data_IF_289528175172
#
_entry.id   IF_289528175172
#
_cell.length_a   1.000
_cell.length_b   1.000
_cell.length_c   1.000
_cell.angle_alpha   90.00
_cell.angle_beta   90.00
_cell.angle_gamma   90.00
#
_symmetry.space_group_name_H-M   'P 1'
#
loop_
_entity.id
_entity.type
_entity.pdbx_description
1 polymer ?
#
# COMPACT_ATOMS: atom_id res chain seq x y z
N UNK A 1 28.11 -1.71 -20.62
CA UNK A 1 28.48 -0.30 -20.13
C UNK A 1 30.03 0.21 -19.81
N UNK A 2 30.14 1.33 -20.95
CA UNK A 2 31.69 1.64 -20.29
C UNK A 2 31.34 3.84 -20.25
N UNK A 3 31.84 3.59 -19.12
CA UNK A 3 32.42 4.96 -18.40
C UNK A 3 33.39 5.44 -18.71
N UNK A 4 34.07 6.28 -19.18
CA UNK A 4 35.47 7.22 -19.18
C UNK A 4 35.21 8.54 -18.95
N UNK A 5 36.28 8.35 -17.82
CA UNK A 5 36.26 9.64 -17.36
C UNK A 5 37.66 10.57 -18.30
N UNK A 6 37.51 11.43 -18.85
CA UNK A 6 38.16 12.40 -19.97
C UNK A 6 38.83 13.66 -19.34
N UNK A 7 38.23 14.43 -18.68
CA UNK A 7 38.85 15.68 -18.19
C UNK A 7 38.34 16.41 -17.04
N UNK A 8 38.85 16.11 -15.89
CA UNK A 8 38.58 17.21 -14.60
C UNK A 8 39.12 18.65 -14.78
N UNK A 9 38.38 20.04 -13.83
CA UNK A 9 38.45 20.77 -13.57
C UNK A 9 38.16 21.01 -12.42
N UNK A 10 39.29 21.81 -11.58
CA UNK A 10 38.71 21.92 -10.32
C UNK A 10 39.39 23.47 -10.22
N UNK A 11 38.20 24.22 -9.82
CA UNK A 11 38.40 25.49 -9.27
C UNK A 11 38.33 26.14 -7.72
N UNK A 12 39.20 26.99 -7.46
CA UNK A 12 39.05 27.38 -6.44
C UNK A 12 38.51 28.81 -6.27
N UNK A 13 37.77 29.21 -5.98
CA UNK A 13 37.02 30.51 -5.89
C UNK A 13 37.54 31.35 -5.17
N UNK A 14 37.99 31.44 -4.01
CA UNK A 14 38.69 32.43 -3.48
C UNK A 14 40.22 32.38 -3.94
N UNK A 15 40.82 31.65 -4.25
CA UNK A 15 42.52 31.87 -4.67
C UNK A 15 42.54 32.34 -6.24
N UNK A 16 40.95 32.11 -7.13
CA UNK A 16 40.96 32.54 -8.17
C UNK A 16 42.03 31.89 -9.06
N UNK A 17 42.25 30.25 -8.69
CA UNK A 17 43.12 29.75 -8.91
C UNK A 17 41.83 28.46 -9.90
N UNK A 18 42.36 27.64 -10.77
CA UNK A 18 42.11 26.57 -11.69
C UNK A 18 43.21 25.63 -11.65
N UNK A 19 42.79 24.25 -11.50
CA UNK A 19 43.47 22.45 -11.75
C UNK A 19 43.29 22.29 -12.72
N UNK A 20 43.39 22.06 -13.77
CA UNK A 20 43.06 21.00 -15.25
C UNK A 20 44.10 19.97 -15.45
N UNK A 21 43.34 18.80 -15.74
CA UNK A 21 44.17 17.67 -16.21
C UNK A 21 43.27 16.76 -17.14
N UNK A 22 43.73 16.19 -18.20
CA UNK A 22 43.09 15.00 -18.99
C UNK A 22 43.75 14.01 -18.63
N UNK A 23 42.57 12.78 -19.16
CA UNK A 23 43.19 11.67 -19.21
C UNK A 23 42.86 10.88 -20.61
N UNK A 24 43.71 9.95 -20.57
CA UNK A 24 44.07 9.22 -22.12
C UNK A 24 43.28 7.93 -21.71
N UNK A 25 42.70 7.18 -23.09
CA UNK A 25 42.53 6.02 -22.97
C UNK A 25 43.57 4.44 -22.84
N UNK A 26 43.39 4.03 -21.69
CA UNK A 26 44.62 3.00 -20.87
C UNK A 26 44.82 3.10 -19.69
N UNK A 27 46.50 2.75 -19.04
CA UNK A 27 46.55 3.28 -17.94
C UNK A 27 46.81 4.56 -18.15
N UNK A 28 46.19 5.08 -16.73
CA UNK A 28 47.00 6.46 -16.45
C UNK A 28 48.12 6.36 -14.99
N UNK A 29 48.64 7.17 -14.98
CA UNK A 29 49.77 6.85 -13.55
C UNK A 29 49.69 8.61 -13.61
N UNK A 30 49.01 8.45 -12.01
CA UNK A 30 50.06 9.47 -11.24
C UNK A 30 50.78 9.46 -10.37
N UNK A 31 51.48 10.25 -10.43
CA UNK A 31 53.03 10.25 -9.73
C UNK A 31 53.47 11.60 -9.37
N UNK A 32 54.52 11.50 -7.93
CA UNK A 32 55.07 12.66 -7.29
C UNK A 32 56.31 12.73 -7.85
N UNK A 33 57.07 13.47 -7.96
CA UNK A 33 58.47 13.71 -7.56
C UNK A 33 59.41 12.66 -6.33
N UNK A 34 60.43 11.78 -6.26
CA UNK A 34 60.72 11.43 -5.30
C UNK A 34 61.66 11.67 -3.99
N UNK A 35 61.64 13.66 -4.46
CA UNK A 35 62.67 14.47 -3.18
C UNK A 35 61.74 15.10 -2.28
N UNK A 36 60.24 15.69 -2.70
CA UNK A 36 59.66 16.31 -2.53
C UNK A 36 58.12 15.84 -2.16
N UNK A 37 57.99 14.07 -1.79
CA UNK A 37 57.36 13.76 -2.59
C UNK A 37 55.66 13.54 -1.95
N UNK A 38 56.28 13.56 -0.31
CA UNK A 38 54.48 13.10 0.26
C UNK A 38 53.31 14.65 -0.42
N UNK A 39 51.90 14.34 0.06
CA UNK A 39 51.20 15.63 0.33
C UNK A 39 51.32 16.27 -0.82
N UNK A 40 51.58 16.35 -2.51
CA UNK A 40 50.87 16.91 -3.48
C UNK A 40 49.67 16.97 -4.16
N UNK A 41 48.94 16.16 -3.60
CA UNK A 41 47.41 16.46 -4.02
C UNK A 41 46.86 15.23 -5.04
N UNK A 42 47.82 14.41 -4.71
CA UNK A 42 47.76 13.07 -5.96
C UNK A 42 46.25 12.11 -5.12
N UNK A 43 46.14 12.27 -4.05
CA UNK A 43 44.65 11.34 -3.55
C UNK A 43 43.46 12.25 -3.99
N UNK A 44 43.64 13.68 -3.42
CA UNK A 44 43.04 14.43 -3.87
C UNK A 44 42.19 14.29 -4.76
N UNK A 45 43.20 14.48 -6.00
CA UNK A 45 42.66 14.39 -7.84
C UNK A 45 42.16 13.22 -7.73
N UNK A 46 42.29 11.93 -7.30
CA UNK A 46 41.63 10.54 -7.60
C UNK A 46 39.99 10.50 -6.43
N UNK A 47 40.19 11.25 -4.95
CA UNK A 47 39.21 11.90 -4.68
C UNK A 47 37.98 12.59 -5.42
N UNK A 48 38.47 13.53 -6.01
CA UNK A 48 37.70 14.80 -6.79
C UNK A 48 36.96 14.36 -7.88
N UNK A 49 37.23 12.79 -8.78
CA UNK A 49 36.97 12.66 -9.73
C UNK A 49 35.60 12.02 -9.31
N UNK A 50 35.33 10.80 -8.70
CA UNK A 50 34.30 10.25 -7.70
C UNK A 50 33.34 11.07 -6.80
N UNK A 51 34.23 12.34 -6.41
CA UNK A 51 33.42 13.34 -5.58
C UNK A 51 32.59 14.43 -6.66
N UNK A 52 32.76 14.33 -7.99
CA UNK A 52 31.99 15.17 -8.67
C UNK A 52 30.63 14.11 -8.84
N UNK A 53 31.03 12.97 -8.88
CA UNK A 53 30.07 12.13 -9.35
C UNK A 53 28.65 11.74 -8.38
N UNK A 54 29.31 12.22 -7.30
CA UNK A 54 28.42 12.46 -6.07
C UNK A 54 28.50 11.87 -5.21
N UNK A 55 29.87 10.81 -4.91
CA UNK A 55 30.22 10.03 -3.81
C UNK A 55 31.46 10.97 -2.81
N UNK A 56 30.59 11.33 -1.78
CA UNK A 56 31.44 11.58 -0.43
C UNK A 56 32.81 11.46 0.04
N UNK A 57 33.88 11.55 -0.96
CA UNK A 57 35.38 11.32 -0.55
C UNK A 57 35.48 11.75 0.74
N UNK A 58 36.80 11.26 1.39
CA UNK A 58 37.73 11.67 2.49
C UNK A 58 38.46 12.80 1.81
N UNK A 59 38.29 13.87 2.37
CA UNK A 59 39.43 14.76 2.11
C UNK A 59 40.21 15.41 3.06
N UNK A 60 41.26 15.83 2.96
CA UNK A 60 42.66 16.35 4.39
C UNK A 60 41.66 17.55 4.75
N UNK A 61 41.37 18.11 6.03
CA UNK A 61 41.53 19.40 6.28
C UNK A 61 41.96 20.26 5.67
N UNK A 62 43.54 20.18 5.16
CA UNK A 62 43.85 21.70 4.70
C UNK A 62 43.53 21.53 3.07
N UNK A 63 42.70 20.65 2.63
CA UNK A 63 41.74 20.94 1.57
C UNK A 63 40.01 21.22 1.43
N UNK A 64 39.82 22.79 1.75
CA UNK A 64 38.75 23.33 2.01
C UNK A 64 37.71 22.76 0.46
N UNK A 65 36.88 21.97 0.79
CA UNK A 65 36.33 21.61 0.07
C UNK A 65 35.23 22.82 -0.49
N UNK A 66 34.55 23.28 0.91
CA UNK A 66 33.69 24.16 0.22
C UNK A 66 34.06 25.46 -0.76
N UNK A 67 34.97 25.73 -0.52
CA UNK A 67 35.30 26.89 -2.01
C UNK A 67 36.33 26.12 -3.51
N UNK A 68 35.09 24.54 -3.43
CA UNK A 68 36.10 24.38 -4.71
C UNK A 68 34.82 24.06 -5.66
N UNK A 69 34.81 24.38 -6.95
CA UNK A 69 34.20 24.27 -7.79
C UNK A 69 34.20 22.57 -9.06
N UNK A 70 34.29 21.69 -8.90
CA UNK A 70 34.31 20.88 -9.93
C UNK A 70 33.08 20.40 -10.85
N UNK A 71 34.37 20.37 -12.21
CA UNK A 71 33.75 19.90 -13.48
C UNK A 71 34.46 19.15 -14.47
N UNK A 72 33.60 17.75 -14.13
CA UNK A 72 34.12 16.69 -15.04
C UNK A 72 33.27 16.13 -16.47
N UNK A 73 34.24 16.09 -17.37
CA UNK A 73 34.08 15.82 -18.78
C UNK A 73 33.76 14.18 -19.09
N UNK A 74 33.08 13.30 -19.04
CA UNK A 74 33.19 11.68 -18.90
C UNK A 74 32.06 11.64 -20.62
N UNK A 75 32.38 10.23 -21.19
CA UNK A 75 31.49 9.58 -21.94
C UNK A 75 31.35 8.15 -21.44
N UNK A 76 30.21 8.38 -22.12
CA UNK A 76 28.52 7.33 -21.65
C UNK A 76 28.61 6.50 -23.15
N UNK A 77 28.85 5.15 -23.54
CA UNK A 77 28.95 4.65 -25.10
C UNK A 77 28.78 5.99 -25.93
N UNK A 78 29.52 6.25 -25.72
CA UNK A 78 30.34 7.13 -26.95
C UNK A 78 29.42 8.49 -26.65
N UNK A 79 29.05 9.21 -25.70
CA UNK A 79 27.97 10.00 -25.89
C UNK A 79 28.88 11.18 -24.71
N UNK A 80 29.01 12.36 -25.01
CA UNK A 80 29.96 13.08 -23.75
C UNK A 80 28.94 13.99 -22.57
N UNK A 81 28.91 14.01 -22.02
CA UNK A 81 28.99 14.49 -20.62
C UNK A 81 29.09 15.41 -19.95
N UNK A 82 28.86 16.60 -19.20
CA UNK A 82 29.55 17.65 -18.18
C UNK A 82 28.88 17.17 -16.75
N UNK A 83 29.83 16.63 -15.98
CA UNK A 83 29.19 16.62 -14.62
C UNK A 83 29.67 17.72 -13.62
N UNK A 84 28.54 19.17 -13.43
CA UNK A 84 29.04 19.97 -12.02
C UNK A 84 29.01 20.05 -10.91
N UNK A 85 30.01 19.85 -9.67
CA UNK A 85 29.62 19.94 -8.40
C UNK A 85 29.64 21.40 -7.58
N UNK A 86 29.08 21.79 -6.87
CA UNK A 86 29.21 22.68 -5.73
C UNK A 86 28.78 22.43 -4.59
N UNK A 87 29.76 22.07 -3.38
CA UNK A 87 28.57 22.08 -2.07
C UNK A 87 27.83 20.61 -2.28
N UNK A 88 26.68 20.93 -2.43
CA UNK A 88 25.31 20.02 -2.54
C UNK A 88 25.09 19.96 -4.00
N UNK A 89 25.15 21.10 -4.84
CA UNK A 89 24.62 21.24 -5.97
C UNK A 89 25.09 20.38 -7.31
N UNK A 90 24.88 19.84 -7.93
CA UNK A 90 25.08 19.22 -9.32
C UNK A 90 23.91 19.76 -10.51
N UNK A 91 24.90 20.04 -11.27
CA UNK A 91 24.52 20.12 -12.88
C UNK A 91 24.81 19.18 -13.47
N UNK A 92 24.12 18.08 -14.46
CA UNK A 92 24.62 18.10 -15.79
C UNK A 92 24.59 18.25 -17.21
N UNK A 93 25.19 18.32 -18.03
CA UNK A 93 25.41 18.82 -19.31
C UNK A 93 25.62 17.98 -20.47
N UNK A 94 24.78 18.18 -21.46
CA UNK A 94 25.67 17.93 -22.81
C UNK A 94 26.63 18.04 -23.40
N UNK A 95 26.82 17.53 -24.34
CA UNK A 95 28.01 17.97 -25.77
C UNK A 95 27.80 19.50 -26.09
N UNK A 96 26.70 19.88 -26.19
CA UNK A 96 26.32 21.29 -26.13
C UNK A 96 26.81 22.55 -24.96
N UNK A 97 26.78 21.67 -23.71
CA UNK A 97 26.76 22.60 -22.53
C UNK A 97 25.46 23.63 -22.22
N UNK A 98 25.08 22.45 -22.66
CA UNK A 98 23.43 22.62 -22.20
C UNK A 98 22.93 21.61 -21.12
N UNK A 99 22.06 22.52 -20.00
CA UNK A 99 22.02 21.86 -18.93
C UNK A 99 20.97 20.50 -19.32
N UNK A 100 21.18 19.47 -18.85
CA UNK A 100 20.38 18.47 -19.20
C UNK A 100 19.67 18.19 -17.56
N UNK A 101 20.14 18.67 -16.56
CA UNK A 101 19.44 17.94 -15.16
C UNK A 101 20.49 19.02 -13.97
N UNK A 102 19.60 19.36 -13.07
CA UNK A 102 20.25 19.93 -11.51
C UNK A 102 19.64 19.34 -10.34
N UNK A 103 20.14 19.25 -9.68
CA UNK A 103 19.31 18.71 -8.47
C UNK A 103 20.77 18.99 -7.28
N UNK A 104 20.04 19.71 -5.80
CA UNK A 104 20.67 19.31 -4.91
C UNK A 104 20.57 17.60 -3.66
N UNK A 105 19.55 16.89 -4.05
CA UNK A 105 19.43 15.43 -3.67
C UNK A 105 19.99 14.76 -3.98
N UNK A 106 20.77 13.87 -3.65
CA UNK A 106 21.56 12.69 -3.58
C UNK A 106 20.83 11.20 -4.42
N UNK A 107 19.46 11.07 -4.48
CA UNK A 107 18.65 10.18 -4.58
C UNK A 107 18.18 10.21 -6.16
N UNK A 108 17.67 12.01 -6.41
CA UNK A 108 17.55 12.42 -7.40
C UNK A 108 18.72 12.27 -8.53
N UNK A 109 19.80 12.47 -8.37
CA UNK A 109 20.99 12.44 -8.91
C UNK A 109 21.51 11.05 -9.25
N UNK A 110 21.43 10.14 -8.66
CA UNK A 110 21.03 8.61 -8.70
C UNK A 110 20.54 8.23 -9.81
N UNK A 111 19.23 8.59 -9.64
CA UNK A 111 17.89 8.36 -10.40
C UNK A 111 18.61 9.01 -12.07
N UNK A 112 18.77 10.20 -12.03
CA UNK A 112 19.26 10.70 -13.53
C UNK A 112 20.70 9.65 -13.88
N UNK A 113 21.81 9.62 -13.50
CA UNK A 113 22.66 9.05 -13.82
C UNK A 113 22.55 7.17 -13.75
N UNK A 114 21.47 6.54 -13.36
CA UNK A 114 21.00 5.36 -13.57
C UNK A 114 20.11 5.76 -14.98
N UNK A 115 19.70 6.44 -15.53
CA UNK A 115 19.30 6.61 -16.94
C UNK A 115 20.10 6.94 -17.38
N UNK A 116 21.31 7.24 -17.24
CA UNK A 116 22.69 7.70 -18.26
C UNK A 116 23.26 6.40 -18.53
N UNK A 117 23.58 5.45 -18.05
CA UNK A 117 24.74 4.32 -17.94
C UNK A 117 23.63 3.18 -17.90
N UNK A 118 22.36 2.74 -17.40
CA UNK A 118 21.81 2.31 -17.09
C UNK A 118 21.81 1.26 -16.07
N UNK A 119 22.59 1.66 -14.91
CA UNK A 119 22.31 0.91 -13.73
C UNK A 119 22.38 1.64 -12.48
N UNK A 120 21.49 1.12 -11.86
CA UNK A 120 21.12 1.46 -10.47
C UNK A 120 20.99 0.33 -9.31
N UNK A 121 21.40 1.09 -8.31
CA UNK A 121 21.06 0.08 -6.87
C UNK A 121 20.28 0.39 -6.12
N UNK A 122 19.33 -0.68 -5.56
CA UNK A 122 18.77 -0.22 -4.47
C UNK A 122 18.85 -0.98 -3.13
N UNK A 123 18.83 -0.20 -2.54
CA UNK A 123 18.87 -0.50 -0.97
C UNK A 123 18.02 -0.45 -0.27
N UNK A 124 17.50 -1.41 1.25
CA UNK A 124 16.73 -1.67 2.07
C UNK A 124 16.91 -0.08 3.04
N UNK A 125 16.16 0.87 3.40
CA UNK A 125 15.81 2.04 4.14
C UNK A 125 15.98 1.59 5.75
N UNK A 126 16.92 1.76 6.33
CA UNK A 126 17.13 1.52 7.77
C UNK A 126 15.93 1.46 8.80
N UNK A 127 14.95 2.13 8.74
CA UNK A 127 13.79 2.63 9.49
C UNK A 127 12.79 1.90 8.79
N UNK A 128 12.68 2.03 7.45
CA UNK A 128 11.45 1.06 6.94
C UNK A 128 11.51 0.24 6.47
N UNK A 129 13.04 -0.28 5.98
CA UNK A 129 13.09 -1.74 5.51
C UNK A 129 12.48 -1.52 3.92
N UNK A 130 12.10 -0.32 3.71
CA UNK A 130 11.83 -0.43 2.05
C UNK A 130 12.50 -0.10 1.44
N UNK A 131 12.85 -0.60 -0.11
CA UNK A 131 13.87 -0.78 -1.09
C UNK A 131 13.58 1.25 -1.39
N UNK A 132 14.63 1.75 -1.36
CA UNK A 132 15.00 2.93 -2.09
C UNK A 132 16.06 3.24 -2.92
N UNK A 133 16.07 3.54 -3.94
CA UNK A 133 17.54 3.96 -4.93
C UNK A 133 18.52 4.36 -3.62
N UNK A 134 19.88 3.89 -3.65
CA UNK A 134 21.41 4.12 -2.99
C UNK A 134 21.36 5.55 -3.66
N UNK A 135 22.03 6.22 -2.98
CA UNK A 135 23.10 7.42 -3.38
C UNK A 135 24.33 7.09 -4.44
N UNK A 136 24.77 7.74 -5.27
CA UNK A 136 26.21 7.30 -6.14
C UNK A 136 27.77 6.41 -5.73
N UNK A 137 27.65 6.92 -4.21
CA UNK A 137 28.74 6.38 -3.66
C UNK A 137 28.55 4.57 -3.81
N UNK A 138 27.35 4.32 -3.70
CA UNK A 138 27.16 2.65 -3.83
C UNK A 138 27.57 2.11 -4.97
N UNK A 139 26.99 2.69 -6.24
CA UNK A 139 27.36 2.52 -7.34
C UNK A 139 28.95 2.48 -7.78
N UNK A 140 29.75 3.30 -7.13
CA UNK A 140 31.40 3.27 -6.93
C UNK A 140 31.85 2.85 -6.11
N UNK A 141 31.78 2.11 -5.13
CA UNK A 141 32.72 1.35 -4.03
C UNK A 141 33.06 0.68 -4.48
N UNK A 142 32.85 -0.31 -5.29
CA UNK A 142 33.85 -1.70 -6.04
C UNK A 142 34.79 -1.13 -6.86
N UNK A 143 34.67 0.52 -7.77
CA UNK A 143 35.80 0.62 -8.13
C UNK A 143 36.30 2.10 -8.04
N UNK A 144 36.62 2.21 -6.89
CA UNK A 144 37.19 3.06 -6.19
C UNK A 144 38.02 2.65 -4.31
N UNK A 145 39.19 2.29 -4.62
CA UNK A 145 40.19 2.11 -3.53
C UNK A 145 40.69 3.03 -2.98
N UNK A 146 40.16 3.78 -1.84
CA UNK A 146 40.78 4.90 -1.26
C UNK A 146 42.27 4.69 -0.42
N UNK A 147 43.51 5.43 -0.64
CA UNK A 147 44.61 4.74 -0.22
C UNK A 147 44.66 4.71 1.48
N UNK A 148 43.84 5.66 1.53
CA UNK A 148 44.14 6.23 3.57
C UNK A 148 42.66 5.25 4.66
N UNK A 149 41.28 5.18 3.17
CA UNK A 149 40.29 4.41 3.80
C UNK A 149 39.94 3.11 3.30
N UNK A 150 41.27 2.36 2.64
CA UNK A 150 40.94 0.98 2.21
C UNK A 150 41.20 0.24 3.43
N UNK A 151 39.87 -0.22 3.64
CA UNK A 151 39.88 -1.90 4.91
C UNK A 151 38.93 -2.67 4.29
N UNK A 152 40.17 -3.27 3.67
CA UNK A 152 39.92 -4.51 3.02
C UNK A 152 38.11 -4.63 2.72
N UNK A 153 36.82 -5.74 3.48
CA UNK A 153 35.93 -5.87 2.74
C UNK A 153 35.03 -4.83 3.35
N UNK A 154 35.70 -3.89 3.90
CA UNK A 154 34.38 -2.88 4.92
C UNK A 154 33.92 -1.98 3.94
N UNK A 155 34.45 -1.47 2.59
CA UNK A 155 33.59 -0.87 1.80
C UNK A 155 33.64 0.50 1.90
N UNK A 156 35.13 1.62 2.55
CA UNK A 156 35.30 2.82 3.78
C UNK A 156 35.84 3.76 2.49
N UNK A 157 35.91 3.65 1.41
CA UNK A 157 35.97 4.52 0.47
C UNK A 157 35.56 6.18 0.24
N UNK A 158 34.46 5.86 0.90
CA UNK A 158 33.52 6.65 0.46
C UNK A 158 32.71 7.25 2.19
N UNK A 159 32.45 8.38 2.57
CA UNK A 159 31.45 8.74 3.89
C UNK A 159 29.98 8.62 3.71
N UNK A 160 29.71 8.55 4.78
CA UNK A 160 28.22 7.69 4.55
C UNK A 160 27.77 6.51 4.37
N UNK A 161 28.71 5.71 4.23
CA UNK A 161 28.12 4.63 3.51
C UNK A 161 27.53 3.57 4.29
N UNK A 162 27.60 3.73 6.17
CA UNK A 162 26.79 3.30 7.05
C UNK A 162 25.19 4.09 6.98
N UNK A 163 24.83 4.42 6.03
CA UNK A 163 23.34 4.89 5.51
C UNK A 163 22.32 3.36 6.37
N UNK A 164 23.08 2.56 5.19
CA UNK A 164 21.98 1.27 4.92
C UNK A 164 22.78 0.44 5.45
N UNK A 165 22.21 -0.68 6.25
CA UNK A 165 22.74 -1.71 6.97
C UNK A 165 22.87 -2.45 6.12
N UNK A 166 23.95 -3.49 6.76
CA UNK A 166 24.59 -4.42 5.81
C UNK A 166 24.50 -4.57 3.83
N UNK A 167 24.92 -3.15 3.72
CA UNK A 167 24.32 -2.98 1.91
C UNK A 167 25.45 -3.97 1.26
N UNK A 168 26.48 -4.58 2.01
CA UNK A 168 27.57 -5.37 0.91
C UNK A 168 26.97 -6.13 -0.30
N UNK A 169 26.04 -6.89 0.05
CA UNK A 169 26.25 -8.58 -0.97
C UNK A 169 24.73 -7.62 -1.76
N UNK A 170 23.86 -6.82 -1.24
CA UNK A 170 23.11 -6.37 -2.38
C UNK A 170 24.16 -5.47 -3.42
N UNK A 171 24.83 -4.74 -3.00
CA UNK A 171 25.59 -3.95 -3.99
C UNK A 171 27.17 -4.89 -4.84
N UNK A 172 27.29 -6.08 -4.15
CA UNK A 172 28.21 -7.02 -4.75
C UNK A 172 27.39 -7.75 -5.98
N UNK A 173 25.99 -8.31 -5.54
CA UNK A 173 25.28 -8.99 -6.55
C UNK A 173 24.72 -8.36 -7.62
N UNK A 174 24.71 -6.74 -7.21
CA UNK A 174 24.42 -5.72 -8.37
C UNK A 174 25.33 -5.60 -9.61
N UNK A 175 26.29 -5.18 -8.68
CA UNK A 175 27.86 -5.54 -10.06
C UNK A 175 27.80 -6.45 -10.78
N UNK A 176 27.85 -8.00 -10.18
CA UNK A 176 27.79 -9.10 -10.70
C UNK A 176 26.76 -9.17 -11.72
N UNK A 177 25.72 -8.19 -11.71
CA UNK A 177 24.71 -8.42 -12.68
C UNK A 177 23.76 -9.36 -12.16
N UNK A 178 23.62 -9.68 -11.09
CA UNK A 178 22.87 -10.81 -10.58
C UNK A 178 21.75 -10.46 -10.56
N UNK A 179 21.82 -9.10 -9.35
CA UNK A 179 20.86 -8.22 -8.89
C UNK A 179 20.47 -7.18 -9.86
N UNK A 180 19.61 -7.46 -10.86
CA UNK A 180 19.34 -6.60 -11.85
C UNK A 180 18.02 -5.25 -11.95
N UNK A 181 17.65 -4.69 -12.83
CA UNK A 181 16.45 -3.84 -12.31
C UNK A 181 15.28 -4.74 -12.14
N UNK A 182 14.91 -5.83 -12.81
CA UNK A 182 13.65 -6.47 -12.43
C UNK A 182 13.93 -7.29 -11.53
N UNK A 183 14.87 -7.66 -11.07
CA UNK A 183 15.24 -8.53 -9.28
C UNK A 183 14.50 -6.88 -8.59
N UNK A 184 15.14 -6.04 -8.27
CA UNK A 184 14.73 -4.96 -7.51
C UNK A 184 12.82 -4.34 -8.33
N UNK A 185 12.29 -4.56 -9.28
CA UNK A 185 11.41 -4.24 -9.39
C UNK A 185 10.40 -5.38 -8.76
N UNK A 186 10.94 -6.46 -8.84
CA UNK A 186 9.77 -7.67 -8.21
C UNK A 186 10.09 -7.60 -6.39
N UNK A 187 11.05 -7.25 -6.27
CA UNK A 187 11.36 -7.11 -4.53
C UNK A 187 10.34 -5.76 -4.19
N UNK A 188 10.49 -4.66 -5.18
CA UNK A 188 9.11 -3.51 -4.65
C UNK A 188 8.04 -4.01 -4.85
N UNK A 189 7.58 -4.84 -5.78
CA UNK A 189 6.12 -4.93 -6.18
C UNK A 189 6.23 -5.91 -4.86
N UNK A 190 6.72 -6.92 -4.22
CA UNK A 190 6.45 -7.88 -3.23
C UNK A 190 6.06 -6.78 -2.07
N UNK A 191 6.92 -5.99 -1.90
CA UNK A 191 6.80 -5.14 -0.73
C UNK A 191 5.68 -4.45 -0.71
N UNK A 192 5.42 -3.61 -1.93
CA UNK A 192 3.88 -3.78 -2.46
C UNK A 192 2.60 -4.01 -1.79
N UNK A 193 2.33 -5.65 -2.41
CA UNK A 193 1.52 -6.53 -1.87
C UNK A 193 1.43 -6.66 -0.31
N UNK A 194 2.68 -6.95 0.16
CA UNK A 194 2.24 -7.21 1.71
C UNK A 194 1.84 -6.24 2.37
N UNK A 195 1.97 -4.83 1.88
CA UNK A 195 1.25 -3.49 2.16
C UNK A 195 -0.15 -3.86 2.53
N UNK A 196 -0.37 -3.95 1.19
CA UNK A 196 -2.27 -3.77 0.85
C UNK A 196 -2.70 -4.99 1.66
N UNK A 197 -2.05 -6.06 1.88
CA UNK A 197 -2.73 -7.40 2.75
C UNK A 197 -2.22 -7.08 4.01
N UNK A 198 -1.69 -6.76 4.65
CA UNK A 198 -1.65 -5.73 6.11
C UNK A 198 -2.64 -5.07 6.26
N UNK A 199 -2.59 -4.23 5.19
CA UNK A 199 -4.02 -2.99 5.15
C UNK A 199 -5.71 -3.67 5.09
N UNK A 200 -6.02 -4.93 4.67
CA UNK A 200 -6.62 -5.70 4.49
C UNK A 200 -6.89 -6.33 5.89
N UNK A 201 -5.98 -6.47 6.39
CA UNK A 201 -6.00 -7.50 7.77
C UNK A 201 -6.26 -6.72 8.97
N UNK A 202 -6.04 -5.54 8.49
CA UNK A 202 -6.52 -4.19 9.72
C UNK A 202 -7.81 -4.36 9.63
N UNK A 203 -8.19 -3.85 8.15
CA UNK A 203 -9.48 -3.71 7.94
C UNK A 203 -10.14 -4.49 8.35
N UNK A 204 -10.19 -5.78 7.90
CA UNK A 204 -10.76 -7.06 8.24
C UNK A 204 -10.72 -7.09 10.21
N UNK A 205 -10.11 -7.23 10.43
CA UNK A 205 -10.04 -7.14 11.96
C UNK A 205 -11.02 -5.81 12.82
N UNK A 206 -10.71 -4.47 12.26
CA UNK A 206 -11.71 -3.50 12.19
C UNK A 206 -13.58 -4.26 12.74
N UNK A 207 -13.28 -4.31 11.48
CA UNK A 207 -14.90 -5.52 11.28
C UNK A 207 -15.55 -6.57 12.40
N UNK A 208 -14.86 -7.05 12.52
CA UNK A 208 -14.98 -8.02 13.24
C UNK A 208 -15.09 -8.03 14.66
N UNK A 209 -13.99 -6.79 15.11
CA UNK A 209 -14.00 -6.16 16.56
C UNK A 209 -15.64 -5.50 16.07
N UNK A 210 -15.56 -4.74 15.00
CA UNK A 210 -17.32 -4.23 15.48
C UNK A 210 -18.24 -5.09 14.88
N UNK A 211 -18.38 -6.12 14.58
CA UNK A 211 -19.38 -8.19 14.74
C UNK A 211 -19.21 -7.96 15.61
N UNK A 212 -18.15 -8.40 16.76
CA UNK A 212 -18.47 -8.81 18.19
C UNK A 212 -19.16 -7.73 18.87
N UNK A 213 -18.65 -6.34 18.72
CA UNK A 213 -19.63 -5.18 19.62
C UNK A 213 -21.24 -5.31 19.34
N UNK A 214 -21.79 -5.68 17.79
CA UNK A 214 -23.07 -5.77 17.50
C UNK A 214 -23.47 -6.79 17.73
N UNK A 215 -23.08 -7.64 18.14
CA UNK A 215 -23.31 -9.37 18.45
C UNK A 215 -23.60 -9.24 20.24
N UNK A 216 -22.82 -8.68 20.67
CA UNK A 216 -23.29 -8.38 22.37
C UNK A 216 -23.75 -7.32 22.94
N UNK A 217 -24.40 -6.30 22.02
CA UNK A 217 -25.48 -5.34 22.09
C UNK A 217 -26.95 -6.53 21.68
N UNK A 218 -27.05 -7.14 21.12
CA UNK A 218 -28.04 -7.73 20.20
C UNK A 218 -28.32 -9.05 21.50
N UNK A 219 -27.61 -9.21 22.46
CA UNK A 219 -27.70 -10.43 23.83
C UNK A 219 -28.56 -11.40 23.42
N UNK A 220 -29.57 -11.22 22.93
CA UNK A 220 -30.64 -12.21 22.60
C UNK A 220 -31.33 -12.54 21.10
N UNK A 221 -30.91 -11.70 20.45
CA UNK A 221 -31.25 -11.83 19.02
C UNK A 221 -30.11 -12.41 17.97
N UNK A 222 -30.27 -13.90 17.80
CA UNK A 222 -29.69 -14.72 16.90
C UNK A 222 -29.95 -14.32 15.54
N UNK A 223 -28.87 -13.42 15.09
CA UNK A 223 -28.68 -12.76 13.84
C UNK A 223 -28.03 -13.78 12.91
N UNK A 224 -28.57 -14.25 11.65
CA UNK A 224 -28.26 -15.45 10.96
C UNK A 224 -26.46 -14.77 10.14
N UNK A 225 -25.48 -15.62 10.42
CA UNK A 225 -24.89 -15.48 10.27
C UNK A 225 -23.92 -15.26 8.07
N UNK A 226 -24.95 -15.74 7.71
CA UNK A 226 -25.29 -16.22 6.62
C UNK A 226 -26.79 -16.08 5.74
N UNK A 227 -26.49 -16.12 4.36
CA UNK A 227 -27.54 -16.19 3.52
C UNK A 227 -28.27 -17.52 3.55
N UNK A 228 -27.76 -18.76 4.00
CA UNK A 228 -28.53 -19.96 3.90
C UNK A 228 -29.07 -19.91 5.16
N UNK A 229 -28.50 -19.73 6.74
CA UNK A 229 -29.46 -19.60 8.10
C UNK A 229 -30.19 -18.36 8.12
N UNK A 230 -30.00 -17.05 7.25
CA UNK A 230 -31.55 -16.37 7.07
C UNK A 230 -32.82 -16.88 6.60
N UNK A 231 -32.06 -17.62 5.29
CA UNK A 231 -33.16 -18.57 4.69
C UNK A 231 -34.06 -19.57 5.42
N UNK A 232 -33.46 -20.46 6.27
CA UNK A 232 -33.61 -21.32 7.18
C UNK A 232 -34.62 -20.84 7.92
N UNK A 233 -34.62 -19.48 9.05
CA UNK A 233 -35.46 -18.70 9.83
C UNK A 233 -36.20 -17.84 9.24
N UNK A 234 -36.50 -18.07 8.06
CA UNK A 234 -37.59 -17.02 7.29
C UNK A 234 -38.48 -18.65 6.76
N UNK A 235 -37.57 -18.97 6.50
CA UNK A 235 -38.64 -20.38 6.48
C UNK A 235 -39.72 -21.14 7.75
N UNK A 236 -38.45 -20.88 9.06
CA UNK A 236 -39.50 -21.47 10.19
C UNK A 236 -40.97 -20.66 10.62
N UNK A 237 -40.08 -19.28 10.63
CA UNK A 237 -41.47 -18.01 10.47
C UNK A 237 -42.33 -17.72 9.93
N UNK A 238 -42.40 -18.34 8.63
CA UNK A 238 -43.16 -18.46 7.56
C UNK A 238 -44.33 -19.73 7.67
N UNK A 239 -43.71 -20.70 8.68
CA UNK A 239 -44.49 -22.04 8.90
C UNK A 239 -45.61 -21.63 9.93
N UNK A 240 -44.85 -20.99 11.11
CA UNK A 240 -45.26 -20.45 12.36
C UNK A 240 -46.66 -19.62 12.31
N UNK A 241 -46.03 -19.03 11.25
CA UNK A 241 -47.28 -18.06 10.77
C UNK A 241 -48.42 -18.40 10.01
N UNK A 242 -48.13 -19.45 9.17
CA UNK A 242 -49.20 -20.23 8.30
C UNK A 242 -49.93 -21.25 9.55
N UNK A 243 -49.54 -21.74 10.59
CA UNK A 243 -50.15 -22.75 11.21
C UNK A 243 -51.36 -21.91 12.49
N UNK A 244 -50.93 -20.40 12.26
CA UNK A 244 -51.75 -19.63 13.31
C UNK A 244 -52.77 -19.43 12.14
N UNK A 245 -52.67 -18.83 11.10
CA UNK A 245 -53.23 -18.67 10.46
C UNK A 245 -54.48 -19.71 10.17
N UNK A 246 -53.89 -21.01 10.06
CA UNK A 246 -54.80 -22.15 9.57
C UNK A 246 -56.03 -22.06 11.15
N UNK A 247 -55.22 -22.25 12.05
CA UNK A 247 -56.06 -22.21 13.59
C UNK A 247 -57.15 -20.98 13.37
N UNK A 248 -56.61 -19.69 13.08
CA UNK A 248 -57.67 -18.98 13.17
C UNK A 248 -58.95 -18.86 12.57
N UNK A 249 -58.68 -19.81 10.79
CA UNK A 249 -59.42 -19.64 10.28
C UNK A 249 -60.46 -20.87 10.66
N UNK A 250 -59.95 -21.71 11.32
CA UNK A 250 -60.61 -22.74 11.85
C UNK A 250 -61.50 -22.62 13.02
N UNK A 251 -61.34 -21.71 13.99
CA UNK A 251 -61.72 -20.56 14.62
C UNK A 251 -62.99 -20.01 13.89
N UNK A 252 -62.89 -19.27 13.24
CA UNK A 252 -63.57 -18.82 12.59
C UNK A 252 -64.89 -19.64 11.83
N UNK A 253 -64.32 -20.68 11.33
CA UNK A 253 -65.25 -21.68 10.50
C UNK A 253 -66.45 -22.16 11.62
N UNK A 254 -65.92 -22.71 12.85
CA UNK A 254 -66.70 -22.96 14.05
C UNK A 254 -67.39 -22.05 14.11
N UNK A 255 -67.05 -20.42 14.53
CA UNK A 255 -67.85 -19.53 15.10
C UNK A 255 -68.73 -18.98 14.16
N UNK A 256 -68.80 -19.23 12.45
CA UNK A 256 -69.77 -19.00 11.50
C UNK A 256 -70.99 -20.11 11.95
N UNK A 257 -70.35 -21.44 12.00
CA UNK A 257 -71.37 -22.60 12.10
C UNK A 257 -72.78 -22.36 13.33
N UNK A 258 -71.63 -22.18 14.81
CA UNK A 258 -72.39 -21.28 15.42
C UNK A 258 -73.28 -20.27 15.66
N UNK A 259 -72.94 -19.16 14.96
CA UNK A 259 -74.03 -18.34 14.63
C UNK A 259 -74.74 -19.09 13.38
N UNK A 260 -74.84 -19.48 12.56
CA UNK A 260 -75.75 -20.15 12.36
C UNK A 260 -77.22 -21.04 12.83
N UNK A 261 -76.35 -21.96 13.64
CA UNK A 261 -77.18 -22.65 14.48
C UNK A 261 -77.92 -22.09 15.30
N UNK A 262 -77.43 -20.56 15.81
CA UNK A 262 -77.87 -20.17 16.52
C UNK A 262 -79.37 -18.94 16.19
N UNK A 263 -79.26 -19.03 14.56
CA UNK A 263 -80.02 -18.39 14.59
C UNK A 263 -81.03 -19.38 13.72
N UNK A 264 -80.76 -20.50 13.15
CA UNK A 264 -82.24 -21.61 13.37
C UNK A 264 -82.86 -21.97 14.54
N UNK A 265 -82.29 -21.97 15.37
CA UNK A 265 -82.79 -22.38 16.81
C UNK A 265 -83.66 -20.82 17.20
N UNK A 266 -83.32 -19.76 16.88
CA UNK A 266 -84.29 -18.15 17.28
C UNK A 266 -85.60 -18.21 16.15
N UNK A 267 -85.55 -18.79 14.65
CA UNK A 267 -86.22 -19.12 14.02
C UNK A 267 -87.48 -20.30 14.67
N UNK A 268 -86.94 -21.21 14.98
CA UNK A 268 -87.65 -22.39 15.83
C UNK A 268 -88.40 -22.13 16.96
N UNK A 269 -87.43 -21.33 17.98
CA UNK A 269 -88.33 -20.52 19.20
C UNK A 269 -89.27 -19.79 18.79
N UNK A 270 -89.22 -18.56 17.79
CA UNK A 270 -90.14 -17.80 17.30
C UNK A 270 -91.23 -18.49 16.79
N UNK A 271 -90.96 -19.75 15.52
CA UNK A 271 -92.59 -20.58 15.25
C UNK A 271 -93.05 -21.16 16.60
N UNK A 272 -92.44 -21.97 17.36
CA UNK A 272 -92.71 -22.73 18.67
C UNK A 272 -94.23 -21.81 19.55
N UNK A 273 -93.09 -20.31 19.92
CA UNK A 273 -93.92 -19.15 20.18
C UNK A 273 -95.33 -18.29 19.70
N UNK A 274 -95.27 -18.55 18.34
CA UNK A 274 -96.10 -18.54 17.81
C UNK A 274 -97.48 -19.33 17.92
N UNK A 275 -96.45 -20.85 17.42
CA UNK A 275 -97.64 -21.92 17.59
C UNK A 275 -98.43 -22.01 19.09
N UNK A 276 -97.92 -21.86 19.82
CA UNK A 276 -98.55 -21.86 21.71
C UNK A 276 -99.36 -20.28 22.09
N UNK A 277 -99.25 -19.44 21.43
CA UNK A 277 -100.00 -18.58 21.64
C UNK A 277 -101.09 -18.89 20.37
N UNK A 278 -101.01 -19.37 19.29
CA UNK A 278 -102.76 -19.74 18.50
C UNK A 278 -103.16 -20.97 19.11
N UNK A 279 -102.07 -22.03 19.95
CA UNK A 279 -102.85 -22.89 20.34
C UNK A 279 -104.00 -22.59 21.67
N UNK A 280 -103.17 -21.13 22.28
CA UNK A 280 -103.90 -20.72 23.59
C UNK A 280 -105.23 -19.95 23.32
N UNK A 281 -104.93 -19.05 21.91
CA UNK A 281 -106.51 -18.79 21.47
C UNK A 281 -106.88 -19.72 20.88
N UNK A 282 -107.28 -20.72 20.19
CA UNK A 282 -107.47 -22.09 20.31
C UNK A 282 -108.66 -22.15 21.61
N UNK A 283 -107.74 -22.72 22.53
CA UNK A 283 -108.30 -23.36 23.94
C UNK A 283 -108.70 -21.90 24.34
N UNK A 284 -108.66 -20.99 24.56
CA UNK A 284 -109.67 -19.78 24.56
C UNK A 284 -111.26 -19.71 24.24
N UNK A 285 -110.91 -19.63 22.72
CA UNK A 285 -112.04 -20.04 21.75
C UNK A 285 -112.78 -21.48 22.25
N UNK A 286 -112.69 -22.65 22.47
CA UNK A 286 -112.94 -23.80 23.04
C UNK A 286 -113.57 -23.37 24.07
N UNK A 287 -112.90 -22.76 25.00
CA UNK A 287 -113.72 -22.32 26.44
C UNK A 287 -115.00 -21.27 26.43
N UNK A 288 -114.77 -20.30 25.89
CA UNK A 288 -116.02 -19.45 25.41
C UNK A 288 -117.07 -20.00 24.91
N UNK A 289 -116.67 -20.88 23.88
CA UNK A 289 -117.93 -21.19 22.98
C UNK A 289 -118.90 -22.68 23.14
N UNK A 290 -118.00 -23.91 24.18
CA UNK A 290 -118.38 -24.97 24.29
C UNK A 290 -119.05 -25.77 22.91
N UNK A 291 -117.87 -25.43 21.68
CA UNK A 291 -118.12 -26.15 20.59
C UNK A 291 -116.86 -27.16 20.36
N UNK A 292 -116.70 -28.15 20.07
CA UNK A 292 -115.76 -28.63 19.93
C UNK A 292 -115.19 -28.62 18.47
N UNK A 293 -114.16 -28.40 17.98
CA UNK A 293 -113.62 -27.87 16.63
C UNK A 293 -113.49 -28.73 15.33
N UNK A 294 -113.76 -30.48 16.22
CA UNK A 294 -113.58 -30.84 15.00
C UNK A 294 -114.95 -32.24 15.23
N UNK A 295 -116.49 -31.64 15.95
CA UNK A 295 -117.30 -32.09 15.91
C UNK A 295 -118.22 -30.97 15.48
N UNK A 296 -119.04 -30.90 14.77
CA UNK A 296 -119.87 -30.13 14.71
C UNK A 296 -120.97 -30.11 15.56
#
# INVERSE_FOLDING_TARGET
MNVIFKKIYIFDILTKKAFVTSFEEGVNVVTSSSIDGTDRGKSVLLRSLYHVMGADAHFDKKWKNEDKVYLLEFMVDNKKYFIYRHRKLFKVFNDLIQILFQTSSRPELSEFLGEIWSFEIFLPNRNTEKLEIAPPAYTYVMNFLDQDYYDGTNFNSFKSLGQYQNFKPDVIYSQFGIYDKNYFERVKSKQNLFERINESKDSYKKADEMKGKVSNLLENVVVPENLQELERELSIKSKEYNDILNSMNAFRYKLTNLRNEKYELEIALNQIERFKNNKEKEIKSILETDICPECH
#
